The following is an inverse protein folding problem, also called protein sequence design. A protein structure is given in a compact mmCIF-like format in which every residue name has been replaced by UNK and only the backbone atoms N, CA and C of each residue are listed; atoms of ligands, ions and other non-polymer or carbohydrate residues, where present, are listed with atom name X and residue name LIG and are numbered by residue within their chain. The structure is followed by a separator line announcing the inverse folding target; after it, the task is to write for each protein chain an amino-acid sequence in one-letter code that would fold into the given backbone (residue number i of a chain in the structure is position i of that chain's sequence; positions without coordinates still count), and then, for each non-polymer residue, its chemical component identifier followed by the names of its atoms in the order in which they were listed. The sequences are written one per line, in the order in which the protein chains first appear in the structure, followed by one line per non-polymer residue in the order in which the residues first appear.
data_IF_039702768073
#
_entry.id   IF_039702768073
#
_cell.length_a   1.000
_cell.length_b   1.000
_cell.length_c   1.000
_cell.angle_alpha   90.00
_cell.angle_beta   90.00
_cell.angle_gamma   90.00
#
_symmetry.space_group_name_H-M   'P 1'
#
loop_
_entity.id
_entity.type
_entity.pdbx_description
1 polymer ?
#
# COMPACT_ATOMS: atom_id res chain seq x y z
N UNK A 1 18.16 16.42 -4.27
CA UNK A 1 17.92 15.90 -2.61
C UNK A 1 18.44 14.76 -2.37
N UNK A 2 19.25 14.08 -1.92
CA UNK A 2 19.57 12.53 -1.88
C UNK A 2 19.49 11.85 -1.06
N UNK A 3 18.22 11.11 -0.82
CA UNK A 3 18.42 10.45 0.30
C UNK A 3 18.71 9.15 0.60
N UNK A 4 19.75 8.75 1.67
CA UNK A 4 20.57 7.69 1.31
C UNK A 4 19.68 6.05 1.97
N UNK A 5 19.74 5.00 1.04
CA UNK A 5 19.36 4.02 1.38
C UNK A 5 20.17 3.18 2.28
N UNK A 6 19.79 2.89 3.71
CA UNK A 6 20.64 2.39 4.73
C UNK A 6 20.97 0.96 4.57
N UNK A 7 21.91 -0.27 4.58
CA UNK A 7 21.92 -1.20 5.65
C UNK A 7 21.67 -1.28 6.80
N UNK A 8 21.22 -2.37 7.18
CA UNK A 8 21.60 -2.55 8.99
C UNK A 8 23.23 -1.89 9.53
N UNK A 9 24.34 -2.36 8.92
CA UNK A 9 25.31 -2.21 9.20
C UNK A 9 25.35 -0.08 9.34
N UNK A 10 25.18 0.41 8.25
CA UNK A 10 24.74 1.83 8.22
C UNK A 10 24.07 2.48 8.76
N UNK A 11 22.98 2.23 9.28
CA UNK A 11 21.51 2.66 9.60
C UNK A 11 21.74 3.34 11.03
N UNK A 12 21.25 4.43 10.95
CA UNK A 12 21.42 4.89 12.73
C UNK A 12 20.83 3.68 13.87
N UNK A 13 21.40 3.55 15.11
CA UNK A 13 20.74 2.04 16.07
C UNK A 13 19.75 2.45 16.19
N UNK A 14 18.85 3.01 15.95
CA UNK A 14 17.62 3.47 16.55
C UNK A 14 16.61 2.84 15.71
N UNK A 15 17.62 2.52 14.29
CA UNK A 15 16.33 1.89 13.64
C UNK A 15 16.85 0.63 12.99
N UNK A 16 17.97 -0.09 13.71
CA UNK A 16 18.27 -1.43 13.00
C UNK A 16 17.23 -2.30 13.40
N UNK A 17 16.64 -2.39 14.89
CA UNK A 17 15.94 -3.57 14.83
C UNK A 17 14.89 -3.29 13.81
N UNK A 18 14.21 -2.55 13.21
CA UNK A 18 13.11 -2.39 12.51
C UNK A 18 13.73 -2.63 11.48
N UNK A 19 14.94 -2.44 10.57
CA UNK A 19 15.66 -2.83 9.71
C UNK A 19 15.29 -4.18 9.51
N UNK A 20 15.91 -5.12 11.03
CA UNK A 20 15.55 -6.38 11.34
C UNK A 20 14.44 -7.08 10.85
N UNK A 21 13.59 -6.53 11.31
CA UNK A 21 12.28 -6.73 11.46
C UNK A 21 11.70 -6.66 9.98
N UNK A 22 11.82 -5.60 8.97
CA UNK A 22 11.60 -5.71 8.15
C UNK A 22 12.28 -6.64 6.88
N UNK A 23 13.71 -6.90 7.24
CA UNK A 23 14.13 -8.25 6.60
C UNK A 23 13.49 -9.50 6.50
N UNK A 24 12.72 -9.99 7.79
CA UNK A 24 12.53 -11.02 8.07
C UNK A 24 11.32 -11.10 7.80
N UNK A 25 9.68 -9.88 7.77
CA UNK A 25 8.63 -9.34 7.08
C UNK A 25 8.63 -9.84 5.33
N UNK A 26 9.86 -9.22 4.68
CA UNK A 26 9.61 -9.25 3.28
C UNK A 26 10.80 -10.18 2.76
N UNK A 27 11.77 -10.59 3.59
CA UNK A 27 12.49 -11.87 3.03
C UNK A 27 14.24 -10.88 2.50
N UNK A 28 13.65 -9.56 2.42
CA UNK A 28 15.46 -8.54 2.11
C UNK A 28 14.96 -7.34 2.74
N UNK A 29 15.71 -6.03 2.57
CA UNK A 29 15.15 -5.15 2.97
C UNK A 29 14.72 -4.19 2.14
N UNK A 30 13.74 -3.17 1.86
CA UNK A 30 13.68 -3.01 0.07
C UNK A 30 14.09 -1.40 0.41
N UNK A 31 13.93 -0.77 -0.62
CA UNK A 31 14.69 0.58 -0.44
C UNK A 31 14.11 1.19 -0.05
N UNK A 32 13.20 1.02 0.18
CA UNK A 32 11.93 2.06 1.02
C UNK A 32 12.18 2.10 2.24
N UNK A 33 12.13 0.71 2.74
CA UNK A 33 12.72 0.50 4.83
C UNK A 33 14.15 1.28 4.71
N UNK A 34 15.11 0.78 3.61
CA UNK A 34 16.06 1.40 3.50
C UNK A 34 16.55 2.86 3.92
N UNK A 35 15.20 3.97 3.06
CA UNK A 35 15.27 4.94 3.34
C UNK A 35 14.69 5.52 4.82
N UNK A 36 13.46 4.90 5.27
CA UNK A 36 12.70 5.23 6.38
C UNK A 36 13.85 5.22 7.33
N UNK A 37 14.96 4.08 7.30
CA UNK A 37 15.79 4.49 8.47
C UNK A 37 16.16 5.58 9.10
N UNK A 38 16.04 6.39 7.90
CA UNK A 38 16.98 7.94 8.44
C UNK A 38 16.08 8.18 9.69
N UNK A 39 14.74 8.31 9.64
CA UNK A 39 13.57 8.26 10.25
C UNK A 39 13.42 7.26 11.65
N UNK A 40 14.18 7.16 11.98
CA UNK A 40 13.72 6.14 13.11
C UNK A 40 12.05 5.52 13.69
N UNK A 41 11.20 6.92 14.01
CA UNK A 41 9.73 7.11 14.16
C UNK A 41 9.21 6.55 13.13
N UNK A 42 9.05 7.09 11.81
CA UNK A 42 8.63 6.65 10.61
C UNK A 42 9.17 5.06 10.35
N UNK A 43 10.21 4.56 10.54
CA UNK A 43 10.44 3.13 10.05
C UNK A 43 9.57 2.03 11.58
N UNK A 44 9.78 2.49 12.57
CA UNK A 44 8.79 1.49 13.36
C UNK A 44 7.43 1.59 13.10
N UNK A 45 6.95 2.77 12.93
CA UNK A 45 5.23 3.17 13.42
C UNK A 45 4.96 2.35 11.93
N UNK A 46 5.85 2.62 10.66
CA UNK A 46 5.27 1.59 9.60
C UNK A 46 5.56 0.26 10.05
N UNK A 47 6.23 -0.53 10.72
CA UNK A 47 6.18 -1.31 10.66
C UNK A 47 5.88 -2.13 11.31
N UNK A 48 5.37 -1.52 12.74
CA UNK A 48 4.16 -2.16 13.17
C UNK A 48 2.96 -1.69 12.59
N UNK A 49 2.37 -0.29 11.99
CA UNK A 49 1.33 -0.67 11.59
C UNK A 49 1.20 -1.75 9.83
N UNK A 50 2.09 -2.12 10.06
CA UNK A 50 2.07 -3.04 8.52
C UNK A 50 1.82 -4.44 9.25
N UNK A 51 1.97 -4.34 10.50
CA UNK A 51 1.98 -6.02 11.77
C UNK A 51 0.32 -5.72 12.02
N UNK A 52 0.17 -4.60 12.11
CA UNK A 52 -1.49 -4.69 12.42
C UNK A 52 -2.38 -5.05 11.57
N UNK A 53 -2.11 -4.31 10.40
CA UNK A 53 -2.59 -4.00 9.30
C UNK A 53 -3.02 -5.67 8.50
N UNK A 54 -2.19 -6.68 8.74
CA UNK A 54 -2.18 -7.68 8.04
C UNK A 54 -2.88 -8.84 9.21
N UNK A 55 -3.09 -8.71 10.67
CA UNK A 55 -3.70 -8.88 11.97
C UNK A 55 -5.37 -8.52 11.31
N UNK A 56 -5.66 -7.70 10.68
CA UNK A 56 -7.16 -7.13 10.52
C UNK A 56 -8.30 -7.91 9.93
N UNK A 57 -9.40 -8.02 9.92
CA UNK A 57 -10.14 -8.95 9.47
C UNK A 57 -10.46 -9.15 7.76
N UNK A 58 -9.68 -8.31 6.87
CA UNK A 58 -9.81 -8.24 5.52
C UNK A 58 -8.81 -9.23 5.02
N UNK A 59 -9.65 -10.15 4.33
CA UNK A 59 -8.61 -10.95 3.67
C UNK A 59 -7.21 -10.66 3.04
N UNK A 60 -6.09 -11.18 2.65
CA UNK A 60 -4.22 -11.29 1.73
C UNK A 60 -5.41 -10.63 0.62
N UNK A 61 -5.95 -10.66 -0.15
CA UNK A 61 -6.71 -9.93 -0.77
C UNK A 61 -7.31 -8.92 -1.27
N UNK A 62 -7.83 -8.69 -0.23
CA UNK A 62 -8.73 -7.20 0.18
C UNK A 62 -7.60 -6.43 0.81
N UNK A 63 -6.47 -6.81 1.19
CA UNK A 63 -5.79 -5.68 1.94
C UNK A 63 -4.65 -5.58 0.43
N UNK A 64 -4.21 -6.21 -0.34
CA UNK A 64 -4.15 -5.83 -1.27
C UNK A 64 -4.92 -5.10 -3.05
N UNK A 65 -6.49 -5.04 -2.17
CA UNK A 65 -7.01 -3.87 -2.65
C UNK A 65 -6.80 -2.55 -2.47
N UNK A 66 -7.01 -2.94 -0.81
CA UNK A 66 -6.82 -1.28 -0.66
C UNK A 66 -5.30 -0.82 -0.91
N UNK A 67 -4.27 -1.28 -0.52
CA UNK A 67 -2.73 -1.03 -1.22
C UNK A 67 -2.68 -0.46 -2.77
N UNK A 68 -3.45 -1.49 -3.09
CA UNK A 68 -3.29 -1.18 -4.65
C UNK A 68 -4.09 -0.01 -5.36
N UNK A 69 -5.02 0.55 -4.51
CA UNK A 69 -6.32 1.34 -4.86
C UNK A 69 -5.67 2.49 -4.48
N UNK A 70 -4.79 2.66 -3.46
CA UNK A 70 -4.18 4.02 -2.56
C UNK A 70 -2.69 4.24 -3.36
N UNK A 71 -2.15 3.34 -4.14
CA UNK A 71 -1.03 3.69 -4.28
C UNK A 71 -1.37 4.02 -5.97
N UNK A 72 -2.61 4.06 -6.23
CA UNK A 72 -3.08 4.40 -7.71
C UNK A 72 -3.44 6.06 -7.40
N UNK A 73 -3.93 6.20 -6.50
CA UNK A 73 -5.08 7.10 -6.24
C UNK A 73 -3.73 8.21 -5.68
N UNK A 74 -2.55 7.86 -4.80
CA UNK A 74 -1.40 8.73 -4.80
C UNK A 74 -0.57 8.64 -6.00
N UNK A 75 -0.52 8.07 -6.76
CA UNK A 75 0.64 8.11 -7.96
C UNK A 75 1.71 7.58 -7.79
N UNK A 76 1.79 6.28 -6.79
CA UNK A 76 3.37 5.97 -6.31
C UNK A 76 3.72 5.17 -7.29
N UNK A 77 4.65 5.03 -7.87
CA UNK A 77 5.26 3.75 -9.13
C UNK A 77 6.06 2.92 -8.01
N UNK A 78 6.81 2.61 -6.97
CA UNK A 78 7.58 2.21 -6.26
C UNK A 78 6.17 1.06 -5.91
N UNK A 79 5.72 1.79 -4.89
CA UNK A 79 4.82 0.73 -4.21
C UNK A 79 3.75 0.46 -5.37
N UNK A 80 2.97 0.74 -6.19
CA UNK A 80 2.40 0.07 -7.22
C UNK A 80 3.19 -1.30 -7.72
N UNK A 81 4.38 -0.72 -8.00
CA UNK A 81 5.31 -2.23 -9.08
C UNK A 81 5.52 -3.56 -7.69
N UNK A 82 5.80 -3.04 -6.36
CA UNK A 82 5.63 -4.10 -5.33
C UNK A 82 4.45 -4.35 -4.92
N UNK A 83 4.01 -3.77 -4.87
CA UNK A 83 2.10 -4.47 -4.15
C UNK A 83 1.99 -5.30 -5.40
N UNK A 84 2.21 -5.12 -6.95
CA UNK A 84 1.79 -5.94 -7.70
C UNK A 84 2.25 -7.27 -7.78
N UNK A 85 3.63 -7.48 -7.39
CA UNK A 85 4.04 -8.69 -7.10
C UNK A 85 3.70 -9.24 -6.37
N UNK A 86 3.22 -8.30 -4.78
CA UNK A 86 2.83 -9.41 -3.27
C UNK A 86 1.64 -9.91 -4.01
N UNK A 87 0.71 -9.20 -4.44
CA UNK A 87 -0.82 -9.86 -4.92
C UNK A 87 -0.78 -10.94 -6.15
N UNK A 88 0.10 -10.95 -6.84
CA UNK A 88 0.63 -12.21 -7.44
C UNK A 88 0.79 -13.12 -6.80
N UNK A 89 1.74 -12.87 -5.86
CA UNK A 89 1.86 -13.90 -4.75
C UNK A 89 1.36 -14.68 -4.00
N UNK A 90 0.17 -13.95 -3.36
CA UNK A 90 -0.65 -14.39 -2.78
C UNK A 90 -2.11 -15.03 -3.75
N UNK A 91 -1.79 -14.86 -4.62
CA UNK A 91 -2.95 -15.42 -5.74
C UNK A 91 -4.13 -14.69 -6.31
N UNK A 92 -4.14 -13.35 -6.17
CA UNK A 92 -4.73 -12.29 -7.22
C UNK A 92 -5.04 -12.34 -8.28
N UNK A 93 -6.14 -12.58 -9.09
CA UNK A 93 -6.01 -12.61 -10.60
C UNK A 93 -5.44 -11.48 -10.86
N UNK A 94 -4.63 -12.17 -12.53
CA UNK A 94 -3.59 -11.40 -12.85
C UNK A 94 -5.14 -10.23 -13.74
N UNK A 95 -5.92 -10.25 -13.76
CA UNK A 95 -7.19 -9.76 -14.71
C UNK A 95 -7.36 -8.65 -13.38
N UNK A 96 -7.78 -8.55 -11.97
CA UNK A 96 -7.54 -7.56 -10.83
C UNK A 96 -6.50 -7.01 -10.59
N UNK A 97 -5.61 -7.54 -10.66
CA UNK A 97 -3.91 -7.06 -10.42
C UNK A 97 -3.90 -5.90 -11.82
N UNK A 98 -4.41 -6.10 -12.97
CA UNK A 98 -4.73 -5.64 -14.44
C UNK A 98 -5.99 -4.21 -14.36
N UNK A 99 -6.73 -4.41 -13.63
CA UNK A 99 -7.48 -3.73 -13.53
C UNK A 99 -7.10 -2.98 -12.58
N UNK A 100 -6.53 -2.78 -11.31
CA UNK A 100 -6.34 -1.90 -9.91
C UNK A 100 -4.88 -0.96 -10.44
N UNK A 101 -4.19 -1.87 -11.38
CA UNK A 101 -3.18 -0.93 -11.79
C UNK A 101 -3.69 0.15 -13.05
N UNK A 102 -5.27 -0.32 -13.35
CA UNK A 102 -5.45 0.57 -14.69
C UNK A 102 -6.44 1.96 -14.27
N UNK A 103 -6.64 1.77 -12.80
CA UNK A 103 -8.07 2.32 -12.29
C UNK A 103 -9.27 1.49 -12.57
N UNK A 104 -9.15 0.74 -13.33
CA UNK A 104 -10.79 0.40 -13.67
C UNK A 104 -11.69 -0.60 -12.87
N UNK A 105 -12.48 -0.72 -13.07
CA UNK A 105 -13.37 -1.57 -12.65
C UNK A 105 -12.94 -3.31 -12.12
N UNK A 106 -12.87 -3.48 -11.11
CA UNK A 106 -12.74 -5.02 -10.41
C UNK A 106 -14.15 -5.98 -11.15
N UNK A 107 -13.92 -7.18 -11.48
CA UNK A 107 -14.83 -8.19 -11.85
C UNK A 107 -15.68 -8.42 -10.55
N UNK A 108 -14.90 -9.09 -9.55
CA UNK A 108 -15.72 -9.21 -7.88
C UNK A 108 -16.93 -7.89 -7.48
N UNK A 109 -17.84 -7.66 -7.65
CA UNK A 109 -18.75 -6.57 -7.07
C UNK A 109 -18.51 -6.57 -5.47
N UNK A 110 -17.97 -6.92 -4.89
CA UNK A 110 -17.28 -7.34 -3.41
C UNK A 110 -16.16 -6.25 -3.48
N UNK A 111 -15.13 -6.71 -4.10
CA UNK A 111 -13.74 -6.27 -4.30
C UNK A 111 -14.16 -5.19 -4.88
N UNK A 112 -14.98 -4.84 -6.01
CA UNK A 112 -15.02 -3.34 -6.53
C UNK A 112 -15.54 -2.24 -5.20
N UNK A 113 -16.87 -2.51 -4.92
CA UNK A 113 -17.04 -2.12 -3.75
C UNK A 113 -15.51 -1.61 -2.71
N UNK A 114 -15.29 -2.29 -1.99
CA UNK A 114 -13.87 -2.07 -1.27
C UNK A 114 -12.90 -1.10 -2.60
N UNK A 115 -12.36 -1.38 -3.33
CA UNK A 115 -11.79 -0.72 -4.20
C UNK A 115 -12.65 0.58 -4.29
N UNK A 116 -13.86 1.05 -4.42
CA UNK A 116 -14.46 2.53 -4.71
C UNK A 116 -14.83 3.20 -3.27
N UNK A 117 -14.47 2.80 -1.72
CA UNK A 117 -14.49 3.01 -0.68
C UNK A 117 -13.46 3.63 -0.36
N UNK A 118 -12.71 2.79 -0.47
CA UNK A 118 -11.31 2.91 -0.20
C UNK A 118 -10.61 4.12 -1.23
N UNK A 119 -11.18 4.47 -2.61
CA UNK A 119 -10.69 5.42 -3.04
C UNK A 119 -11.36 6.91 -3.01
N UNK A 120 -12.80 6.54 -2.96
CA UNK A 120 -13.47 7.53 -2.23
C UNK A 120 -13.40 8.42 -0.98
N UNK A 121 -12.24 7.28 0.08
CA UNK A 121 -11.85 7.98 1.23
C UNK A 121 -10.70 8.82 1.16
N UNK A 122 -9.58 8.67 0.35
CA UNK A 122 -8.83 9.02 -0.34
C UNK A 122 -8.95 10.35 -0.44
N UNK A 123 -9.36 10.54 -2.21
CA UNK A 123 -9.98 11.74 -2.87
C UNK A 123 -10.88 12.51 -1.88
N UNK A 124 -11.78 12.46 -0.83
CA UNK A 124 -12.42 13.14 -0.51
C UNK A 124 -11.82 13.42 1.49
N UNK A 125 -10.46 12.83 1.51
CA UNK A 125 -9.86 13.22 2.60
C UNK A 125 -10.32 12.75 4.02
N UNK A 126 -11.21 11.39 3.90
CA UNK A 126 -12.36 11.21 4.78
C UNK A 126 -13.46 11.52 4.76
N UNK A 127 -13.57 12.44 4.20
CA UNK A 127 -15.28 13.52 4.46
C UNK A 127 -16.20 12.13 3.62
N UNK A 128 -16.61 10.63 3.71
CA UNK A 128 -17.82 10.51 3.58
C UNK A 128 -18.90 10.79 3.88
N UNK A 129 -20.02 10.09 3.22
CA UNK A 129 -21.49 10.47 3.06
C UNK A 129 -22.51 8.94 3.62
N UNK A 130 -23.21 9.30 4.80
CA UNK A 130 -23.57 7.83 5.29
C UNK A 130 -24.38 6.48 3.80
N UNK A 131 -24.51 7.40 3.09
CA UNK A 131 -25.01 6.21 1.42
C UNK A 131 -23.83 6.01 0.94
N UNK A 132 -22.15 6.55 1.29
CA UNK A 132 -21.25 5.70 0.55
C UNK A 132 -20.71 4.46 1.93
N UNK A 133 -20.87 4.95 2.78
CA UNK A 133 -20.61 3.60 4.28
C UNK A 133 -22.33 2.49 3.82
N UNK A 134 -22.91 3.38 3.61
CA UNK A 134 -24.18 1.85 3.57
C UNK A 134 -24.05 1.10 2.49
N UNK A 135 -23.30 1.77 1.22
CA UNK A 135 -22.86 1.07 -0.04
C UNK A 135 -22.00 -0.29 0.16
N UNK A 136 -21.35 0.62 1.01
CA UNK A 136 -19.88 -0.56 1.03
C UNK A 136 -20.46 -1.40 2.35
N UNK A 137 -21.42 -1.49 3.10
CA UNK A 137 -21.59 -2.01 4.48
C UNK A 137 -22.89 -3.51 3.28
N UNK A 138 -23.57 -2.87 2.85
CA UNK A 138 -24.09 -3.40 1.88
C UNK A 138 -23.70 -4.52 0.62
N UNK A 139 -22.40 -4.28 0.66
CA UNK A 139 -21.70 -5.60 -0.23
C UNK A 139 -20.76 -6.26 0.62
N UNK A 140 -21.54 -6.35 1.97
CA UNK A 140 -21.21 -7.20 2.68
C UNK A 140 -19.80 -7.28 3.07
N UNK A 141 -19.67 -5.44 3.67
CA UNK A 141 -18.91 -5.34 4.93
C UNK A 141 -19.14 -4.92 6.13
N UNK A 142 -18.31 -4.62 7.20
CA UNK A 142 -18.67 -4.22 8.48
C UNK A 142 -18.28 -3.05 8.90
N UNK A 143 -18.82 -2.01 10.14
CA UNK A 143 -18.02 -0.65 10.42
C UNK A 143 -16.63 -1.38 10.86
N UNK A 144 -16.70 -2.15 11.62
CA UNK A 144 -15.14 -2.53 12.01
C UNK A 144 -14.02 -2.23 10.54
N UNK A 145 -14.57 -2.71 9.35
CA UNK A 145 -13.63 -2.95 8.20
C UNK A 145 -13.80 -1.65 7.43
N UNK A 146 -14.51 -0.51 7.43
CA UNK A 146 -14.33 0.99 7.65
C UNK A 146 -13.03 1.59 8.22
N UNK A 147 -13.46 1.22 9.79
CA UNK A 147 -12.50 1.63 10.01
C UNK A 147 -11.05 1.00 10.20
N UNK A 148 -10.93 -0.06 9.82
CA UNK A 148 -9.59 -0.76 9.20
C UNK A 148 -8.69 -0.39 7.83
N UNK A 149 -9.78 0.19 7.07
CA UNK A 149 -9.67 0.43 5.85
C UNK A 149 -8.37 2.06 5.97
N UNK A 150 -8.71 2.60 7.38
CA UNK A 150 -8.35 3.84 7.55
C UNK A 150 -6.52 3.46 7.98
N UNK A 151 -6.37 2.39 8.47
CA UNK A 151 -5.06 1.86 8.76
C UNK A 151 -4.05 1.32 7.08
N UNK A 152 -4.94 0.95 6.65
CA UNK A 152 -4.51 0.53 5.44
C UNK A 152 -3.99 2.02 4.62
N UNK A 153 -4.88 2.94 4.87
CA UNK A 153 -4.46 4.21 3.77
C UNK A 153 -3.27 5.25 4.39
N UNK A 154 -3.30 4.65 5.73
CA UNK A 154 -2.33 5.73 6.45
C UNK A 154 -0.65 4.69 6.39
N UNK A 155 -0.20 3.82 5.86
CA UNK A 155 0.20 2.82 6.07
C UNK A 155 0.92 3.40 4.46
N UNK A 156 -0.15 3.32 3.61
CA UNK A 156 0.49 4.03 2.12
C UNK A 156 0.93 5.42 2.10
N UNK A 157 0.25 6.08 2.98
CA UNK A 157 0.68 7.46 2.69
C UNK A 157 2.10 7.66 3.26
N UNK A 158 2.43 7.18 4.59
CA UNK A 158 3.70 7.30 5.00
C UNK A 158 4.75 6.34 3.99
N UNK A 159 4.51 5.50 3.11
CA UNK A 159 4.65 4.37 1.96
C UNK A 159 5.44 5.47 0.68
N UNK A 160 4.07 6.00 -0.19
CA UNK A 160 3.85 6.93 -1.25
C UNK A 160 4.43 7.68 -0.82
N UNK A 161 4.16 9.18 0.20
CA UNK A 161 4.70 10.13 0.26
C UNK A 161 6.13 10.08 0.22
N UNK A 162 6.81 9.45 0.70
CA UNK A 162 8.40 8.81 1.19
C UNK A 162 8.90 8.58 -0.79
N UNK A 163 8.51 7.69 -0.72
CA UNK A 163 8.45 7.09 -2.27
C UNK A 163 8.81 8.44 -3.46
N UNK A 164 7.95 9.07 -3.21
CA UNK A 164 7.58 10.64 -4.10
C UNK A 164 8.96 11.42 -3.67
N UNK A 165 8.90 11.98 -2.46
CA UNK A 165 9.83 12.74 -1.63
C UNK A 165 12.12 12.40 -1.97
N UNK A 166 11.59 10.84 -2.09
CA UNK A 166 13.25 10.16 -1.74
C UNK A 166 13.16 9.82 -3.38
N UNK A 167 12.31 9.68 -4.26
CA UNK A 167 12.38 8.97 -5.39
C UNK A 167 13.01 7.60 -5.67
N UNK A 168 12.40 6.76 -4.93
CA UNK A 168 13.38 5.65 -4.23
C UNK A 168 13.54 4.88 -5.55
N UNK A 169 14.80 4.61 -5.59
CA UNK A 169 15.20 3.56 -6.97
C UNK A 169 13.88 2.31 -6.63
N UNK A 170 13.89 1.64 -7.97
CA UNK A 170 12.66 0.43 -7.82
C UNK A 170 13.73 -0.96 -7.60
N UNK A 171 13.64 -1.53 -5.93
CA UNK A 171 14.35 -3.03 -6.06
C UNK A 171 14.00 -3.64 -7.46
N UNK A 172 15.40 -4.84 -7.55
CA UNK A 172 15.24 -5.64 -8.64
C UNK A 172 14.30 -6.73 -7.86
N UNK A 173 13.75 -7.24 -7.49
CA UNK A 173 12.61 -8.40 -7.44
C UNK A 173 11.38 -7.60 -7.94
N UNK A 174 10.87 -6.29 -8.33
CA UNK A 174 9.44 -5.38 -8.59
C UNK A 174 10.14 -4.80 -9.63
N UNK A 175 11.14 -4.84 -10.25
CA UNK A 175 12.18 -4.37 -12.28
C UNK A 175 10.63 -5.07 -13.10
N UNK A 176 10.22 -6.42 -12.74
CA UNK A 176 8.71 -7.45 -13.84
C UNK A 176 7.84 -5.91 -13.49
N UNK A 177 7.71 -5.41 -12.45
CA UNK A 177 6.11 -4.67 -12.17
C UNK A 177 6.08 -3.18 -12.51
N UNK A 178 6.91 -2.74 -13.28
CA UNK A 178 7.21 -1.63 -13.28
C UNK A 178 5.99 -0.69 -13.81
N UNK A 179 5.94 0.46 -13.44
CA UNK A 179 4.45 1.04 -13.10
C UNK A 179 4.49 2.50 -13.50
N UNK A 180 3.33 3.40 -14.53
CA UNK A 180 3.07 4.67 -14.49
C UNK A 180 2.02 4.60 -14.55
N UNK A 181 1.22 5.66 -13.50
CA UNK A 181 -0.03 5.93 -13.82
C UNK A 181 -1.08 6.22 -15.47
N UNK A 182 -1.46 5.51 -15.44
CA UNK A 182 -2.25 5.46 -17.39
C UNK A 182 -2.81 6.94 -17.25
N UNK A 183 -2.56 7.72 -18.59
CA UNK A 183 -3.13 9.05 -18.85
C UNK A 183 -4.90 8.35 -18.85
N UNK A 184 -5.74 9.47 -17.73
CA UNK A 184 -7.53 9.09 -17.93
C UNK A 184 -7.74 9.51 -19.44
N UNK A 185 -7.98 8.56 -20.13
CA UNK A 185 -8.49 9.11 -21.71
C UNK A 185 -10.25 9.75 -21.16
N UNK A 186 -9.83 11.00 -21.46
CA UNK A 186 -11.38 11.70 -21.46
C UNK A 186 -12.65 11.05 -21.96
#
# INVERSE_FOLDING_TARGET
MDFPIYTIDTAPEASKTALVHAKETFGFIPNLEGIFAQAPALLKGSMALWDLFEATSFSLIEQQVIYLTANYEHECHYCMAAHSGLAKMIGMSANDIQALRNGTALSDPKLQALRHFTQRMIQMRGWIDDKEIEEFLAAGYTQQQVLEVIVGIAIKIMHNYTNHIAKTPLDRPFQPYVWSKPAVTA
#
